data_IF_768644620708
#
_entry.id   IF_768644620708
#
_cell.length_a   1.000
_cell.length_b   1.000
_cell.length_c   1.000
_cell.angle_alpha   90.00
_cell.angle_beta   90.00
_cell.angle_gamma   90.00
#
_symmetry.space_group_name_H-M   'P 1'
#
loop_
_entity.id
_entity.type
_entity.pdbx_description
1 polymer ?
#
# COMPACT_ATOMS: atom_id res chain seq x y z
N UNK A 1 6.45 -63.98 -48.89
CA UNK A 1 6.23 -64.39 -47.85
C UNK A 1 7.08 -63.56 -46.66
N UNK A 2 6.52 -62.92 -45.50
CA UNK A 2 7.61 -63.32 -44.23
C UNK A 2 8.07 -61.84 -44.04
N UNK A 3 8.18 -60.86 -43.43
CA UNK A 3 7.42 -60.04 -42.69
C UNK A 3 7.57 -58.42 -42.61
N UNK A 4 6.59 -58.24 -41.61
CA UNK A 4 6.36 -56.76 -41.44
C UNK A 4 6.53 -56.40 -40.20
N UNK A 5 7.79 -54.97 -40.00
CA UNK A 5 7.95 -54.35 -38.77
C UNK A 5 7.89 -53.14 -38.94
N UNK A 6 6.67 -52.30 -38.57
CA UNK A 6 6.58 -50.96 -38.37
C UNK A 6 7.14 -50.27 -37.31
N UNK A 7 8.19 -49.38 -38.01
CA UNK A 7 8.67 -48.16 -36.57
C UNK A 7 8.29 -46.70 -37.19
N UNK A 8 7.02 -46.28 -36.58
CA UNK A 8 6.97 -44.86 -36.34
C UNK A 8 7.85 -44.39 -35.80
N UNK A 9 8.69 -43.76 -36.36
CA UNK A 9 9.41 -42.15 -35.71
C UNK A 9 9.10 -41.34 -35.87
N UNK A 10 7.71 -40.95 -35.25
CA UNK A 10 6.95 -39.55 -35.20
C UNK A 10 8.25 -38.84 -34.26
N UNK A 11 8.50 -37.67 -35.72
CA UNK A 11 9.59 -36.60 -35.03
C UNK A 11 8.53 -35.84 -34.72
N UNK A 12 8.12 -35.30 -33.51
CA UNK A 12 7.73 -34.32 -32.76
C UNK A 12 8.68 -32.94 -32.74
N UNK A 13 8.11 -32.07 -33.61
CA UNK A 13 8.78 -30.79 -33.88
C UNK A 13 8.28 -30.08 -32.34
N UNK A 14 8.86 -29.94 -31.62
CA UNK A 14 9.29 -28.87 -30.12
C UNK A 14 9.36 -27.87 -31.23
N UNK A 15 7.78 -27.37 -30.72
CA UNK A 15 7.54 -25.70 -30.91
C UNK A 15 8.18 -25.70 -29.61
N UNK A 16 9.66 -24.70 -29.55
CA UNK A 16 9.91 -24.16 -28.50
C UNK A 16 8.84 -23.10 -28.32
N UNK A 17 8.02 -23.28 -26.83
CA UNK A 17 7.55 -22.13 -26.58
C UNK A 17 8.63 -21.43 -25.88
N UNK A 18 8.97 -20.15 -26.43
CA UNK A 18 9.43 -19.42 -25.28
C UNK A 18 8.79 -19.64 -24.05
N UNK A 19 9.72 -20.19 -23.01
CA UNK A 19 8.89 -19.56 -21.67
C UNK A 19 9.95 -18.44 -21.49
N UNK A 20 8.73 -17.24 -21.50
CA UNK A 20 9.13 -16.31 -20.98
C UNK A 20 9.44 -16.85 -19.84
N UNK A 21 11.06 -16.16 -19.06
CA UNK A 21 11.32 -16.53 -17.86
C UNK A 21 10.84 -15.45 -17.05
N UNK A 22 9.45 -16.24 -16.55
CA UNK A 22 8.79 -15.03 -15.23
C UNK A 22 10.03 -15.60 -13.82
N UNK A 23 11.04 -14.34 -13.98
CA UNK A 23 11.90 -14.25 -12.86
C UNK A 23 11.09 -13.91 -11.43
N UNK A 24 11.01 -15.71 -11.13
CA UNK A 24 10.46 -15.35 -9.98
C UNK A 24 10.97 -14.48 -8.88
N UNK A 25 10.72 -13.25 -8.83
CA UNK A 25 11.10 -12.83 -7.20
C UNK A 25 11.91 -13.56 -6.30
N UNK A 26 12.99 -13.19 -5.73
CA UNK A 26 13.58 -13.79 -4.83
C UNK A 26 12.58 -13.68 -3.43
N UNK A 27 11.57 -14.83 -2.85
CA UNK A 27 11.71 -14.57 -1.71
C UNK A 27 10.08 -14.05 -1.33
N UNK A 28 9.30 -13.83 -1.51
CA UNK A 28 8.01 -13.15 -1.22
C UNK A 28 7.17 -14.82 -1.01
N UNK A 29 7.42 -15.46 0.12
CA UNK A 29 5.81 -15.99 0.89
C UNK A 29 4.75 -15.29 0.82
N UNK A 30 3.97 -16.28 0.08
CA UNK A 30 2.32 -15.46 0.59
C UNK A 30 2.11 -15.00 1.95
N UNK A 31 1.61 -13.89 1.82
CA UNK A 31 1.45 -13.22 3.23
C UNK A 31 0.59 -13.84 4.26
N UNK A 32 0.50 -14.11 5.48
CA UNK A 32 0.13 -14.56 6.06
C UNK A 32 -1.52 -13.94 6.75
N UNK A 33 -1.53 -12.86 5.51
CA UNK A 33 -2.50 -11.82 6.08
C UNK A 33 -2.85 -11.33 4.19
N UNK A 34 -3.95 -12.01 3.56
CA UNK A 34 -4.15 -11.12 2.35
C UNK A 34 -4.86 -9.98 2.82
N UNK A 35 -4.83 -8.90 1.33
CA UNK A 35 -5.53 -7.69 1.63
C UNK A 35 -6.94 -7.38 1.86
N UNK A 36 -7.11 -6.38 3.10
CA UNK A 36 -8.22 -6.63 3.10
C UNK A 36 -8.83 -5.94 2.16
N UNK A 37 -10.45 -6.65 1.48
CA UNK A 37 -11.57 -6.06 0.75
C UNK A 37 -12.81 -6.08 1.42
N UNK A 38 -12.76 -5.92 2.83
CA UNK A 38 -14.17 -5.30 3.39
C UNK A 38 -13.79 -4.26 3.71
N UNK A 39 -14.60 -3.32 3.58
CA UNK A 39 -15.02 -1.93 3.63
C UNK A 39 -14.41 -0.87 2.61
N UNK A 40 -14.13 -1.91 1.48
CA UNK A 40 -13.64 -1.16 0.58
C UNK A 40 -15.06 -0.03 -0.40
N UNK A 41 -15.11 0.91 -0.18
CA UNK A 41 -15.65 1.83 -1.03
C UNK A 41 -15.96 1.95 -2.24
N UNK A 42 -15.62 1.19 -2.73
CA UNK A 42 -15.95 0.41 -4.67
C UNK A 42 -15.87 -0.58 -4.64
N UNK A 43 -16.44 -1.51 -3.95
CA UNK A 43 -16.32 -2.84 -3.65
C UNK A 43 -16.88 -3.68 -5.05
N UNK A 44 -18.11 -3.03 -5.51
CA UNK A 44 -18.55 -3.55 -6.82
C UNK A 44 -17.77 -3.28 -7.83
N UNK A 45 -16.88 -2.14 -7.60
CA UNK A 45 -16.13 -2.19 -8.90
C UNK A 45 -14.63 -2.38 -9.09
N UNK A 46 -14.42 -3.31 -8.34
CA UNK A 46 -13.04 -4.01 -7.76
C UNK A 46 -12.73 -4.98 -8.90
N UNK A 47 -11.46 -5.07 -9.17
CA UNK A 47 -11.35 -6.29 -9.91
C UNK A 47 -10.11 -6.91 -9.12
N UNK A 48 -10.04 -8.45 -9.18
CA UNK A 48 -8.51 -9.05 -8.56
C UNK A 48 -7.69 -8.67 -9.48
N UNK A 49 -6.28 -8.13 -8.36
CA UNK A 49 -4.93 -7.98 -9.37
C UNK A 49 -4.21 -8.77 -8.70
N UNK A 50 -3.11 -9.43 -9.06
CA UNK A 50 -1.79 -10.15 -8.92
C UNK A 50 -1.47 -9.55 -7.18
N UNK A 51 -0.87 -8.46 -7.03
CA UNK A 51 -0.62 -7.72 -5.83
C UNK A 51 -1.81 -7.94 -4.66
N UNK A 52 -3.17 -8.34 -5.00
CA UNK A 52 -3.73 -8.47 -3.58
C UNK A 52 -3.32 -9.80 -2.99
N UNK A 53 -2.83 -10.42 -3.50
CA UNK A 53 -2.57 -12.17 -2.95
C UNK A 53 -0.96 -12.36 -2.83
N UNK A 54 -0.47 -11.17 -3.20
CA UNK A 54 1.43 -11.07 -3.05
C UNK A 54 1.73 -10.22 -1.91
N UNK A 55 0.66 -9.16 -1.66
CA UNK A 55 1.29 -8.44 -0.85
C UNK A 55 0.37 -8.19 0.83
N UNK A 56 1.49 -8.36 1.65
CA UNK A 56 0.14 -8.38 2.80
C UNK A 56 -0.12 -6.48 3.06
N UNK A 57 -0.75 -5.85 3.74
CA UNK A 57 -2.09 -5.01 4.22
C UNK A 57 -0.38 -4.30 5.02
N UNK A 58 0.47 -4.81 5.33
CA UNK A 58 1.41 -4.34 6.06
C UNK A 58 3.11 -4.11 4.97
N UNK A 59 2.79 -4.56 3.84
CA UNK A 59 3.85 -4.80 3.23
C UNK A 59 4.57 -5.59 2.85
N UNK A 60 6.08 -5.54 3.04
CA UNK A 60 7.37 -6.35 2.54
C UNK A 60 7.73 -5.90 3.82
N UNK A 61 8.38 -6.64 4.77
CA UNK A 61 9.38 -6.73 6.08
C UNK A 61 10.51 -6.77 5.40
N UNK A 62 11.17 -5.26 5.47
CA UNK A 62 12.70 -5.42 5.48
C UNK A 62 13.17 -6.81 6.07
N UNK A 63 14.38 -7.32 5.68
CA UNK A 63 15.00 -8.60 5.78
C UNK A 63 15.71 -8.14 7.80
N UNK A 64 15.84 -6.63 7.95
CA UNK A 64 16.18 -6.29 9.00
C UNK A 64 15.29 -5.47 9.84
N UNK A 65 14.07 -5.90 9.36
CA UNK A 65 12.73 -5.15 10.40
C UNK A 65 12.23 -6.24 11.32
N UNK A 66 11.60 -5.90 12.68
CA UNK A 66 11.19 -6.73 13.66
C UNK A 66 9.74 -7.12 13.14
N UNK A 67 9.43 -7.50 11.75
CA UNK A 67 8.49 -7.67 12.09
C UNK A 67 7.06 -6.72 12.14
N UNK A 68 6.26 -7.47 12.50
CA UNK A 68 4.63 -6.25 12.93
C UNK A 68 4.78 -5.07 13.85
N UNK A 69 6.17 -5.16 14.62
CA UNK A 69 6.94 -4.03 15.46
C UNK A 69 7.57 -2.56 14.58
N UNK A 70 7.68 -2.79 13.56
CA UNK A 70 8.30 -1.80 12.75
C UNK A 70 7.32 -0.79 12.34
N UNK A 71 7.83 0.39 12.51
CA UNK A 71 7.41 1.80 12.44
C UNK A 71 6.50 1.83 11.09
N UNK A 72 7.14 1.62 9.60
CA UNK A 72 6.72 1.43 8.59
C UNK A 72 5.61 0.49 8.23
N UNK A 73 5.70 -0.94 8.81
CA UNK A 73 4.67 -1.91 8.74
C UNK A 73 3.58 -1.40 9.08
N UNK A 74 3.66 -0.70 10.92
CA UNK A 74 2.22 -0.60 11.45
C UNK A 74 1.68 1.01 10.56
N UNK A 75 2.69 1.59 9.81
CA UNK A 75 2.04 2.89 9.07
C UNK A 75 1.31 2.55 7.82
N UNK A 76 1.68 1.50 7.13
CA UNK A 76 1.25 0.70 5.94
C UNK A 76 -0.06 0.15 6.24
N UNK A 77 -0.01 -0.53 7.74
CA UNK A 77 -1.12 -1.40 8.10
C UNK A 77 -2.06 -0.02 8.84
N UNK A 78 -2.00 0.61 9.29
CA UNK A 78 -2.90 1.50 9.78
C UNK A 78 -3.49 2.42 8.51
N UNK A 79 -2.73 2.64 7.12
CA UNK A 79 -3.16 3.21 5.93
C UNK A 79 -3.80 2.25 4.81
N UNK A 80 -3.97 1.00 4.97
CA UNK A 80 -4.70 -0.44 4.67
C UNK A 80 -5.96 0.16 5.78
N UNK A 81 -6.29 -0.09 6.72
CA UNK A 81 -7.16 -0.56 7.46
C UNK A 81 -8.47 0.76 6.59
N UNK A 82 -8.93 -0.05 5.93
CA UNK A 82 -10.51 0.39 5.01
C UNK A 82 -11.74 0.32 5.98
N UNK A 83 -11.81 -0.29 7.45
CA UNK A 83 -12.47 -0.55 8.47
C UNK A 83 -12.62 0.40 10.08
N UNK A 84 -12.12 1.52 9.70
CA UNK A 84 -12.44 2.52 10.45
C UNK A 84 -13.99 2.75 10.98
N UNK A 85 -13.90 3.13 12.29
CA UNK A 85 -15.33 2.55 13.07
C UNK A 85 -15.69 4.04 12.48
N UNK A 86 -17.40 4.42 12.81
CA UNK A 86 -18.20 5.13 13.10
C UNK A 86 -17.59 6.47 14.13
N UNK A 87 -18.01 7.62 14.09
CA UNK A 87 -18.44 8.53 13.44
C UNK A 87 -17.34 8.74 12.29
N UNK A 88 -17.84 8.94 10.85
CA UNK A 88 -17.13 9.77 9.94
C UNK A 88 -17.25 11.74 10.14
N UNK A 89 -15.80 11.65 9.97
CA UNK A 89 -15.35 13.13 10.46
C UNK A 89 -15.12 13.92 9.39
N UNK A 90 -15.74 14.85 8.86
CA UNK A 90 -15.13 16.03 7.85
C UNK A 90 -13.96 16.81 8.09
N UNK A 91 -13.09 16.33 7.14
CA UNK A 91 -11.30 17.24 7.63
C UNK A 91 -11.93 18.01 6.17
N UNK A 92 -10.86 19.06 6.65
CA UNK A 92 -10.76 19.97 4.93
C UNK A 92 -9.06 20.43 4.86
N UNK A 93 -8.31 20.98 3.60
CA UNK A 93 -6.87 20.80 4.02
C UNK A 93 -6.25 21.44 5.18
N UNK A 94 -6.93 23.02 5.97
CA UNK A 94 -6.14 23.41 6.71
C UNK A 94 -6.31 22.36 8.13
N UNK A 95 -6.98 21.54 8.33
CA UNK A 95 -6.77 20.18 9.37
C UNK A 95 -5.65 19.48 9.22
N UNK A 96 -5.27 19.12 8.26
CA UNK A 96 -3.40 18.92 7.48
C UNK A 96 -2.22 19.22 8.10
N UNK A 97 -2.43 21.20 7.82
CA UNK A 97 -1.76 21.83 8.22
C UNK A 97 -1.69 21.73 9.87
N UNK A 98 -2.90 21.89 10.51
CA UNK A 98 -3.01 21.51 12.54
C UNK A 98 -2.26 20.05 12.50
N UNK A 99 -2.86 19.27 11.85
CA UNK A 99 -2.17 17.81 12.39
C UNK A 99 -0.59 18.00 12.28
N UNK A 100 -0.15 18.36 11.28
CA UNK A 100 1.80 18.73 10.83
C UNK A 100 1.84 19.51 12.10
N UNK A 101 1.13 20.44 12.49
CA UNK A 101 1.80 21.63 13.48
C UNK A 101 1.95 21.14 15.02
N UNK A 102 0.31 20.43 14.73
CA UNK A 102 0.54 19.60 16.34
C UNK A 102 1.62 18.34 16.64
N UNK A 103 1.82 17.27 15.25
CA UNK A 103 3.01 16.98 15.50
C UNK A 103 4.04 17.35 15.80
N UNK A 104 4.74 18.53 15.08
CA UNK A 104 6.09 19.63 15.34
C UNK A 104 5.67 20.04 17.16
N UNK A 105 5.17 20.71 17.93
CA UNK A 105 4.84 20.75 19.24
C UNK A 105 4.82 19.76 19.88
N UNK A 106 4.50 18.67 19.26
CA UNK A 106 4.09 17.35 20.71
C UNK A 106 5.85 16.95 20.38
N UNK A 107 6.48 17.21 19.65
CA UNK A 107 8.00 16.75 19.31
C UNK A 107 7.83 15.36 18.28
N UNK A 108 6.71 14.85 17.67
CA UNK A 108 6.12 13.75 17.04
C UNK A 108 7.71 13.81 16.02
N UNK A 109 7.78 12.71 15.81
CA UNK A 109 8.59 12.88 14.37
C UNK A 109 8.00 12.11 13.34
N UNK A 110 8.41 12.89 12.01
CA UNK A 110 7.44 12.13 11.02
C UNK A 110 8.62 12.75 9.71
N UNK A 111 8.34 12.38 8.62
CA UNK A 111 8.83 13.06 7.22
C UNK A 111 9.72 11.81 6.40
N UNK A 112 10.27 12.16 5.48
CA UNK A 112 10.94 11.53 4.22
C UNK A 112 12.29 12.00 5.03
N UNK A 113 13.21 11.18 3.99
CA UNK A 113 14.67 10.80 3.44
C UNK A 113 14.90 12.32 3.41
N UNK A 114 13.96 13.31 2.69
CA UNK A 114 14.36 14.61 2.18
C UNK A 114 14.19 16.08 2.91
N UNK A 115 13.93 16.01 3.82
CA UNK A 115 14.07 16.89 5.35
C UNK A 115 15.10 16.86 6.23
N UNK A 116 15.50 17.69 7.27
CA UNK A 116 16.77 17.48 7.64
C UNK A 116 15.65 17.18 9.37
N UNK A 117 14.92 16.68 9.26
CA UNK A 117 14.36 16.28 10.92
C UNK A 117 14.28 14.96 10.89
N UNK A 118 14.29 14.40 12.24
CA UNK A 118 14.58 12.41 12.72
C UNK A 118 13.89 11.88 11.67
N UNK A 119 14.51 10.82 10.75
CA UNK A 119 13.73 10.15 10.28
C UNK A 119 12.98 8.98 10.53
N UNK A 120 12.69 8.97 11.81
CA UNK A 120 11.79 7.85 12.37
C UNK A 120 10.06 8.40 12.40
N UNK A 121 10.01 7.28 12.17
CA UNK A 121 8.27 7.30 12.00
C UNK A 121 8.16 6.97 13.99
N UNK A 122 7.22 7.66 14.48
CA UNK A 122 7.42 7.11 15.76
C UNK A 122 7.16 5.67 16.10
N UNK A 123 7.54 4.65 17.23
CA UNK A 123 7.54 3.35 17.50
C UNK A 123 6.00 3.11 17.96
N UNK A 124 5.82 4.40 19.47
CA UNK A 124 4.35 4.28 19.80
C UNK A 124 3.59 5.49 18.86
N UNK A 125 1.78 4.58 18.19
CA UNK A 125 1.40 5.09 17.51
C UNK A 125 0.19 5.85 17.82
N UNK A 126 0.15 5.47 19.52
CA UNK A 126 -0.55 6.34 20.38
C UNK A 126 -0.83 7.66 20.32
N UNK A 127 0.77 8.31 20.32
CA UNK A 127 1.18 9.52 20.30
C UNK A 127 0.28 10.46 19.24
N UNK A 128 -0.28 9.24 17.79
CA UNK A 128 -0.73 10.10 16.76
C UNK A 128 -2.34 10.26 16.52
N UNK A 129 -2.99 9.61 17.42
CA UNK A 129 -4.26 9.50 18.13
C UNK A 129 -4.62 11.19 18.60
N UNK A 130 -5.83 11.77 17.84
CA UNK A 130 -6.53 12.98 18.42
C UNK A 130 -5.24 14.30 18.29
N UNK A 131 -4.78 14.57 17.43
CA UNK A 131 -4.00 15.48 17.19
C UNK A 131 -4.40 17.01 17.20
N UNK A 132 -5.69 16.68 16.41
CA UNK A 132 -6.43 18.10 15.99
C UNK A 132 -7.24 17.70 16.29
N UNK A 133 -8.42 19.09 15.95
CA UNK A 133 -10.10 18.91 15.48
C UNK A 133 -10.33 19.91 14.75
N UNK A 134 -11.78 18.57 14.24
CA UNK A 134 -12.38 19.91 12.99
C UNK A 134 -13.22 20.75 13.50
N UNK A 135 -13.95 21.85 13.17
CA UNK A 135 -14.41 22.97 13.09
C UNK A 135 -15.91 22.77 14.37
N UNK A 136 -16.08 21.04 13.68
CA UNK A 136 -16.98 20.72 15.29
C UNK A 136 -17.02 20.39 16.66
N UNK A 137 -15.51 20.62 16.55
CA UNK A 137 -14.81 19.97 17.74
C UNK A 137 -14.32 18.60 17.88
N UNK A 138 -14.67 17.86 16.93
CA UNK A 138 -14.03 16.57 17.10
C UNK A 138 -12.87 16.08 16.47
N UNK A 139 -12.10 15.39 17.37
CA UNK A 139 -10.86 14.78 17.27
C UNK A 139 -10.61 14.03 15.92
N UNK A 140 -9.18 14.59 14.92
CA UNK A 140 -9.30 13.94 14.10
C UNK A 140 -7.59 12.88 14.18
N UNK A 141 -7.12 12.30 14.36
CA UNK A 141 -5.78 11.86 13.93
C UNK A 141 -5.82 10.14 13.53
N UNK A 142 -5.12 9.25 13.68
CA UNK A 142 -4.84 8.43 12.94
C UNK A 142 -5.94 7.30 13.79
N UNK A 143 -6.37 6.78 12.52
CA UNK A 143 -7.44 5.89 12.93
C UNK A 143 -9.25 6.26 12.64
N UNK A 144 -9.01 7.66 12.75
CA UNK A 144 -10.25 8.43 12.43
C UNK A 144 -10.75 7.96 11.01
N UNK A 145 -11.56 7.65 10.67
CA UNK A 145 -12.88 7.26 9.86
C UNK A 145 -13.32 9.49 9.02
N UNK A 146 -12.58 9.33 8.18
CA UNK A 146 -12.23 11.16 7.30
C UNK A 146 -13.74 11.14 6.15
N UNK A 147 -13.75 11.92 5.75
CA UNK A 147 -14.43 12.56 4.76
C UNK A 147 -13.80 13.77 4.15
N UNK A 148 -12.82 13.74 3.31
CA UNK A 148 -12.55 14.67 2.62
C UNK A 148 -12.73 15.34 1.36
N UNK A 149 -12.83 16.61 0.48
CA UNK A 149 -13.04 16.34 -0.41
C UNK A 149 -12.52 17.58 -1.36
N UNK A 150 -11.27 17.57 -2.49
CA UNK A 150 -10.97 18.62 -2.88
C UNK A 150 -10.41 18.63 -4.70
N UNK A 151 -10.05 19.13 -4.86
CA UNK A 151 -10.08 19.16 -6.82
C UNK A 151 -8.39 18.16 -6.98
N UNK A 152 -8.41 17.63 -7.99
CA UNK A 152 -7.82 16.78 -8.41
C UNK A 152 -6.87 17.56 -9.09
N UNK A 153 -5.17 17.88 -9.11
CA UNK A 153 -5.07 18.83 -9.55
C UNK A 153 -3.67 18.54 -10.48
N UNK A 154 -3.19 17.06 -9.71
CA UNK A 154 -2.25 15.95 -11.09
C UNK A 154 -2.22 14.63 -10.22
N UNK A 155 -1.72 13.84 -11.36
CA UNK A 155 -1.31 12.85 -10.57
C UNK A 155 -0.01 12.35 -11.17
N UNK A 156 0.43 11.59 -10.90
CA UNK A 156 2.02 10.62 -11.37
C UNK A 156 1.76 9.17 -10.96
N UNK A 157 2.16 8.54 -11.22
CA UNK A 157 2.58 7.35 -11.12
C UNK A 157 3.69 7.02 -9.87
N UNK A 158 3.65 6.22 -8.81
CA UNK A 158 4.67 6.06 -7.84
C UNK A 158 5.42 5.00 -8.44
N UNK A 159 6.45 4.56 -7.22
CA UNK A 159 7.38 3.94 -7.25
C UNK A 159 7.34 2.39 -6.66
N UNK A 160 8.30 2.06 -6.46
CA UNK A 160 8.50 0.57 -5.49
C UNK A 160 8.88 1.29 -4.45
N UNK A 161 8.05 0.29 -3.40
CA UNK A 161 8.08 0.49 -1.92
C UNK A 161 7.71 -0.44 -0.74
N UNK A 162 7.93 -0.27 0.16
CA UNK A 162 7.38 -1.39 0.96
C UNK A 162 6.01 -1.68 1.31
N UNK A 163 5.39 -0.79 0.96
CA UNK A 163 3.61 -1.03 1.08
C UNK A 163 3.01 -1.47 -0.59
N UNK A 164 3.61 -1.78 -1.37
CA UNK A 164 3.58 -2.79 -2.83
C UNK A 164 4.87 -3.62 -2.98
N UNK A 165 5.19 -4.05 -1.64
CA UNK A 165 6.38 -5.86 -1.66
C UNK A 165 7.70 -5.14 -3.01
N UNK A 166 8.13 -3.93 -2.88
CA UNK A 166 8.97 -3.60 -3.99
C UNK A 166 8.52 -4.16 -5.29
N UNK A 167 7.69 -4.49 -5.49
CA UNK A 167 6.60 -4.48 -7.07
C UNK A 167 6.96 -3.39 -7.82
N UNK A 168 7.36 -3.47 -8.96
CA UNK A 168 7.49 -2.37 -10.03
C UNK A 168 6.44 -2.90 -11.08
N UNK A 169 6.12 -1.93 -11.94
CA UNK A 169 5.19 -2.06 -12.89
C UNK A 169 4.05 -0.86 -12.70
N UNK A 170 3.13 -0.67 -13.81
CA UNK A 170 1.71 0.07 -13.78
C UNK A 170 0.94 -0.45 -12.96
N UNK A 171 0.53 -1.47 -12.83
CA UNK A 171 0.04 -2.21 -12.17
C UNK A 171 -0.10 -2.36 -10.39
N UNK A 172 1.46 -2.67 -10.28
CA UNK A 172 1.93 -2.95 -8.79
C UNK A 172 2.10 -1.48 -8.05
N UNK A 173 2.70 -0.48 -9.17
CA UNK A 173 3.04 1.21 -8.04
C UNK A 173 1.82 1.63 -7.81
N UNK A 174 1.98 2.62 -6.47
CA UNK A 174 1.07 3.57 -6.30
C UNK A 174 0.70 4.71 -7.20
N UNK A 175 -0.69 5.44 -6.77
CA UNK A 175 -0.18 6.72 -7.48
C UNK A 175 -0.64 7.92 -6.78
N UNK A 176 0.22 8.51 -7.12
CA UNK A 176 0.55 10.11 -6.49
C UNK A 176 -0.69 10.74 -7.17
N UNK A 177 -1.42 11.30 -6.03
CA UNK A 177 -2.56 12.56 -6.30
C UNK A 177 -2.37 13.75 -5.31
N UNK A 178 -2.56 14.60 -6.83
CA UNK A 178 -1.83 15.89 -5.74
C UNK A 178 -3.04 16.67 -5.53
N UNK A 179 -3.99 16.97 -4.79
CA UNK A 179 -4.84 17.52 -4.22
C UNK A 179 -4.83 18.98 -3.57
N UNK A 180 -5.96 19.40 -4.18
CA UNK A 180 -5.81 21.63 -3.86
C UNK A 180 -7.04 21.90 -3.38
N UNK A 181 -7.33 22.90 -2.79
CA UNK A 181 -8.61 23.92 -2.42
C UNK A 181 -9.22 24.30 -3.79
N UNK A 182 -8.46 24.57 -5.03
CA UNK A 182 -9.01 25.30 -6.06
C UNK A 182 -8.38 24.32 -7.14
N UNK A 183 -9.29 24.42 -8.48
CA UNK A 183 -8.71 23.58 -9.52
C UNK A 183 -7.73 24.05 -10.03
#
# INVERSE_FOLDING_TARGET
MKHSWSLLLAACLLFAHGQGSLTAHRGVTPPDEIFPKKCLPFADLSRPHPIDDQCSPSGLTSPDSDGDTDPNHLQNRAKNNLCAPDPVVRVTISIFDDLQAAAEENGITFGNQHVAHPRSLPADRSVLKNLAKNDDGAAVGEGTKVTFAAFVLKTKPGGSESVNCHLTGSEANDIHIVLGRKP
#
